data_IF_337658325565
#
_entry.id   IF_337658325565
#
_cell.length_a   1.000
_cell.length_b   1.000
_cell.length_c   1.000
_cell.angle_alpha   90.00
_cell.angle_beta   90.00
_cell.angle_gamma   90.00
#
_symmetry.space_group_name_H-M   'P 1'
#
loop_
_entity.id
_entity.type
_entity.pdbx_description
1 polymer ?
#
# COMPACT_ATOMS: atom_id res chain seq x y z
N UNK A 1 -4.16 7.57 -16.85
CA UNK A 1 -3.73 9.04 -15.71
C UNK A 1 -5.16 9.03 -14.62
N UNK A 2 -4.67 9.08 -13.65
CA UNK A 2 -5.42 8.90 -12.24
C UNK A 2 -6.47 10.75 -11.96
N UNK A 3 -7.75 10.50 -12.02
CA UNK A 3 -8.64 11.89 -11.67
C UNK A 3 -8.70 12.25 -10.34
N UNK A 4 -7.95 12.71 -9.69
CA UNK A 4 -8.08 13.25 -7.93
C UNK A 4 -9.19 14.16 -7.79
N UNK A 5 -10.33 13.80 -6.57
CA UNK A 5 -11.21 14.54 -6.79
C UNK A 5 -11.48 15.60 -5.19
N UNK A 6 -11.87 16.64 -5.14
CA UNK A 6 -11.65 17.47 -3.87
C UNK A 6 -13.31 17.15 -3.94
N UNK A 7 -13.99 17.65 -2.63
CA UNK A 7 -14.94 18.06 -2.18
C UNK A 7 -15.08 19.22 -0.66
N UNK A 8 -15.74 20.18 -1.47
CA UNK A 8 -15.91 21.27 -0.01
C UNK A 8 -17.90 21.25 -0.14
N UNK A 9 -18.16 20.71 1.25
CA UNK A 9 -19.84 20.17 1.09
C UNK A 9 -20.43 19.49 2.09
N UNK A 10 -20.86 20.03 3.13
CA UNK A 10 -21.86 19.14 3.98
C UNK A 10 -21.04 17.69 4.77
N UNK A 11 -20.47 18.27 6.35
CA UNK A 11 -20.07 16.91 6.92
C UNK A 11 -21.52 16.77 7.48
N UNK A 12 -21.68 14.89 7.24
CA UNK A 12 -21.51 14.34 7.76
C UNK A 12 -21.76 12.67 7.21
N UNK A 13 -20.56 12.16 6.10
CA UNK A 13 -20.38 11.03 6.36
C UNK A 13 -19.20 10.39 7.55
N UNK A 14 -19.19 10.30 8.65
CA UNK A 14 -18.29 9.99 9.56
C UNK A 14 -17.31 8.61 9.51
N UNK A 15 -18.05 8.12 8.48
CA UNK A 15 -16.92 7.10 8.05
C UNK A 15 -16.69 6.88 6.18
N UNK A 16 -16.71 8.05 5.86
CA UNK A 16 -16.20 7.53 4.41
C UNK A 16 -15.05 8.46 3.90
N UNK A 17 -14.17 7.12 3.50
CA UNK A 17 -12.99 7.45 2.60
C UNK A 17 -12.43 8.27 1.60
N UNK A 18 -13.77 8.12 0.69
CA UNK A 18 -13.80 9.02 -0.69
C UNK A 18 -15.12 8.08 -1.65
N UNK A 19 -15.94 9.60 -2.26
CA UNK A 19 -16.33 8.77 -3.21
C UNK A 19 -16.04 9.31 -4.97
N UNK A 20 -16.78 8.55 -5.78
CA UNK A 20 -16.58 9.10 -7.26
C UNK A 20 -18.30 8.90 -7.97
N UNK A 21 -18.16 9.32 -9.10
CA UNK A 21 -19.39 8.44 -10.21
C UNK A 21 -18.40 8.50 -11.05
N UNK A 22 -16.93 8.03 -10.86
CA UNK A 22 -16.00 7.50 -12.46
C UNK A 22 -15.97 8.69 -13.36
N UNK A 23 -16.35 9.51 -12.79
CA UNK A 23 -16.36 11.01 -13.78
C UNK A 23 -17.70 11.38 -14.10
N UNK A 24 -18.85 10.73 -14.66
CA UNK A 24 -19.87 10.89 -14.92
C UNK A 24 -20.97 10.00 -14.72
N UNK A 25 -22.16 10.09 -15.28
CA UNK A 25 -23.20 9.19 -14.68
C UNK A 25 -24.17 8.83 -13.39
N UNK A 26 -25.20 8.19 -13.45
CA UNK A 26 -25.97 8.36 -11.73
C UNK A 26 -25.21 7.14 -10.80
N UNK A 27 -23.83 6.47 -11.44
CA UNK A 27 -24.00 5.30 -10.09
C UNK A 27 -22.78 5.82 -9.30
N UNK A 28 -22.92 6.60 -8.24
CA UNK A 28 -21.63 6.69 -7.01
C UNK A 28 -21.24 5.22 -6.73
N UNK A 29 -20.20 5.90 -6.15
CA UNK A 29 -19.25 4.54 -5.17
C UNK A 29 -18.55 5.24 -4.58
N UNK A 30 -18.47 4.30 -2.95
CA UNK A 30 -18.22 5.35 -1.83
C UNK A 30 -17.43 3.92 -1.33
N UNK A 31 -16.11 4.44 -0.61
CA UNK A 31 -15.10 3.85 0.14
C UNK A 31 -15.49 4.12 1.46
N UNK A 32 -15.48 3.28 2.55
CA UNK A 32 -15.72 3.07 3.87
C UNK A 32 -14.84 3.24 4.64
N UNK A 33 -14.53 3.23 6.20
CA UNK A 33 -13.42 2.53 7.12
C UNK A 33 -13.43 1.33 7.52
N UNK A 34 -14.55 0.42 6.98
CA UNK A 34 -14.99 -1.05 7.22
C UNK A 34 -14.07 -1.93 6.01
N UNK A 35 -13.45 -0.96 5.16
CA UNK A 35 -13.03 -1.94 4.47
C UNK A 35 -13.76 -1.97 2.93
N UNK A 36 -14.98 -1.35 2.86
CA UNK A 36 -16.14 -1.60 1.53
C UNK A 36 -16.37 -0.50 1.03
N UNK A 37 -16.75 -1.34 -0.38
CA UNK A 37 -16.97 -0.09 -1.56
C UNK A 37 -18.76 -0.03 -1.59
N UNK A 38 -19.31 0.97 -1.13
CA UNK A 38 -20.55 0.78 -1.55
C UNK A 38 -20.99 1.47 -3.28
N UNK A 39 -21.75 0.84 -3.38
CA UNK A 39 -22.77 2.21 -4.58
C UNK A 39 -24.00 2.40 -5.03
N UNK A 40 -24.69 3.12 -5.31
CA UNK A 40 -25.82 3.93 -5.47
C UNK A 40 -26.07 4.64 -6.93
N UNK A 41 -27.29 4.27 -7.36
CA UNK A 41 -27.25 5.03 -8.47
C UNK A 41 -28.36 5.74 -8.07
N UNK A 42 -27.89 7.32 -8.05
CA UNK A 42 -28.60 8.58 -7.19
C UNK A 42 -29.72 9.18 -8.56
N UNK A 43 -30.22 8.83 -9.54
CA UNK A 43 -31.43 9.07 -10.60
C UNK A 43 -32.08 8.24 -10.44
N UNK A 44 -31.87 7.10 -9.99
CA UNK A 44 -33.25 6.16 -9.96
C UNK A 44 -33.36 5.89 -8.22
N UNK A 45 -32.58 6.86 -7.33
CA UNK A 45 -32.94 6.32 -5.54
C UNK A 45 -32.09 5.14 -5.21
N UNK A 46 -31.57 4.27 -6.16
CA UNK A 46 -31.36 2.92 -5.94
C UNK A 46 -30.20 2.59 -5.24
N UNK A 47 -29.74 1.99 -4.22
CA UNK A 47 -28.78 1.12 -3.49
C UNK A 47 -28.36 -0.48 -4.82
N UNK A 48 -27.20 -0.23 -5.10
CA UNK A 48 -26.44 -1.42 -6.15
C UNK A 48 -25.90 -2.01 -5.07
N UNK A 49 -25.16 -2.03 -4.47
CA UNK A 49 -24.81 -3.00 -3.31
C UNK A 49 -23.63 -2.31 -2.59
N UNK A 50 -22.96 -3.62 -1.22
CA UNK A 50 -21.95 -2.84 -0.95
C UNK A 50 -20.95 -4.50 -0.73
N UNK A 51 -19.43 -4.18 -1.10
CA UNK A 51 -18.92 -5.38 -1.40
C UNK A 51 -16.95 -5.37 -0.60
N UNK A 52 -16.43 -5.92 0.33
CA UNK A 52 -15.42 -6.36 0.95
C UNK A 52 -14.55 -5.58 -0.13
N UNK A 53 -13.47 -5.04 0.44
CA UNK A 53 -12.25 -4.56 -0.28
C UNK A 53 -11.10 -5.87 0.59
N UNK A 54 -10.81 -6.30 1.57
CA UNK A 54 -9.91 -7.43 2.05
C UNK A 54 -10.67 -8.30 2.16
N UNK A 55 -10.16 -9.47 2.02
CA UNK A 55 -10.29 -11.25 2.47
C UNK A 55 -10.95 -11.25 3.61
N UNK A 56 -11.89 -11.63 3.95
CA UNK A 56 -12.68 -12.05 5.34
C UNK A 56 -11.91 -13.05 6.30
N UNK A 57 -11.04 -12.57 7.36
CA UNK A 57 -10.51 -13.08 8.09
C UNK A 57 -10.31 -15.10 8.46
N UNK A 58 -9.78 -15.70 8.06
CA UNK A 58 -10.43 -17.11 8.19
C UNK A 58 -10.93 -17.61 9.46
N UNK A 59 -10.66 -16.93 10.55
CA UNK A 59 -10.88 -16.81 11.73
C UNK A 59 -11.84 -15.80 12.18
N UNK A 60 -12.56 -15.09 11.42
CA UNK A 60 -13.53 -13.95 12.13
C UNK A 60 -14.94 -14.72 11.27
N UNK A 61 -15.34 -15.81 11.27
CA UNK A 61 -16.39 -16.17 11.59
C UNK A 61 -17.14 -16.53 13.03
N UNK A 62 -18.78 -16.33 13.14
CA UNK A 62 -19.08 -16.11 14.26
C UNK A 62 -19.52 -17.80 15.13
N UNK A 63 -18.62 -18.66 14.57
CA UNK A 63 -18.45 -20.30 14.55
C UNK A 63 -16.77 -20.36 14.61
N UNK A 64 -16.12 -19.43 15.36
CA UNK A 64 -14.47 -20.07 14.59
C UNK A 64 -14.17 -21.27 15.61
N UNK A 65 -13.58 -22.30 15.00
CA UNK A 65 -12.78 -23.22 14.99
C UNK A 65 -11.75 -23.20 16.39
N UNK A 66 -11.75 -24.21 17.45
CA UNK A 66 -10.79 -23.46 18.25
C UNK A 66 -9.46 -23.59 18.20
N UNK A 67 -9.09 -24.26 16.62
CA UNK A 67 -7.17 -24.17 16.30
C UNK A 67 -7.41 -23.25 14.80
N UNK A 68 -8.41 -22.29 14.95
CA UNK A 68 -8.26 -21.50 13.72
C UNK A 68 -6.84 -20.91 13.55
N UNK A 69 -5.69 -21.38 12.81
CA UNK A 69 -4.73 -20.65 12.72
C UNK A 69 -4.94 -19.32 11.63
N UNK A 70 -4.80 -17.98 12.75
CA UNK A 70 -5.03 -16.67 11.41
C UNK A 70 -3.72 -16.67 10.85
N UNK A 71 -3.67 -16.40 9.48
CA UNK A 71 -2.39 -16.44 8.71
C UNK A 71 -1.54 -15.22 9.15
N UNK A 72 -0.36 -15.58 9.42
CA UNK A 72 0.39 -14.23 9.39
C UNK A 72 0.46 -12.62 8.40
N UNK A 73 -0.32 -13.57 7.50
CA UNK A 73 -1.27 -12.29 6.91
C UNK A 73 -2.35 -12.34 6.09
N UNK A 74 -3.39 -11.64 6.53
CA UNK A 74 -4.67 -11.54 5.79
C UNK A 74 -5.29 -11.21 4.63
N UNK A 75 -3.78 -10.19 4.05
CA UNK A 75 -4.38 -9.66 3.14
C UNK A 75 -5.43 -10.43 2.10
N UNK A 76 -5.91 -9.62 1.06
CA UNK A 76 -7.07 -10.59 -0.15
C UNK A 76 -6.12 -11.23 -0.64
N UNK A 77 -5.27 -10.79 -1.50
CA UNK A 77 -3.96 -11.86 -2.39
C UNK A 77 -3.37 -12.77 -1.61
N UNK A 78 -3.31 -12.76 -0.31
CA UNK A 78 -2.34 -14.31 -0.14
C UNK A 78 -1.02 -14.45 -0.98
N UNK A 79 -0.82 -15.96 -1.72
CA UNK A 79 0.04 -15.91 -2.48
C UNK A 79 0.32 -15.01 -3.75
N UNK A 80 -0.43 -14.06 -4.36
CA UNK A 80 -0.41 -13.37 -5.00
C UNK A 80 0.34 -12.27 -4.64
N UNK A 81 0.86 -11.75 -3.20
CA UNK A 81 1.24 -10.77 -2.85
C UNK A 81 2.54 -11.08 -2.90
N UNK A 82 3.62 -9.95 -2.97
CA UNK A 82 4.83 -10.04 -3.15
C UNK A 82 5.72 -9.18 -1.59
N UNK A 83 5.86 -9.71 -0.81
CA UNK A 83 6.66 -8.91 0.58
C UNK A 83 8.09 -9.54 0.86
N UNK A 84 9.16 -8.49 1.34
CA UNK A 84 10.12 -9.01 1.55
C UNK A 84 10.21 -10.12 2.77
N UNK A 85 11.60 -11.04 2.16
CA UNK A 85 11.60 -12.25 3.02
C UNK A 85 11.94 -12.12 4.22
N UNK A 86 12.90 -10.85 4.76
CA UNK A 86 13.32 -10.54 5.80
C UNK A 86 12.52 -9.73 6.75
N UNK A 87 11.50 -9.26 6.10
CA UNK A 87 10.14 -8.72 6.99
C UNK A 87 9.41 -10.31 7.31
N UNK A 88 8.77 -11.02 6.11
CA UNK A 88 7.95 -12.11 6.22
C UNK A 88 8.45 -12.98 7.28
N UNK A 89 9.89 -13.74 7.59
CA UNK A 89 10.73 -13.85 9.11
C UNK A 89 10.80 -13.26 9.91
N UNK A 90 11.19 -12.04 10.00
CA UNK A 90 10.27 -10.89 10.96
C UNK A 90 9.28 -11.94 11.61
N UNK A 91 8.31 -11.16 11.21
CA UNK A 91 6.56 -11.57 11.57
C UNK A 91 6.69 -13.01 11.96
N UNK A 92 7.24 -14.17 11.14
CA UNK A 92 6.51 -15.61 11.37
C UNK A 92 6.97 -15.88 12.88
N UNK A 93 8.51 -15.56 12.64
CA UNK A 93 9.48 -15.97 13.70
C UNK A 93 8.87 -15.53 15.39
N UNK A 94 8.20 -14.41 15.08
CA UNK A 94 7.71 -13.69 16.22
C UNK A 94 6.39 -14.23 16.52
N UNK A 95 5.38 -14.70 15.84
CA UNK A 95 4.41 -14.79 15.63
C UNK A 95 2.94 -13.74 15.43
N UNK A 96 3.28 -13.11 15.25
CA UNK A 96 2.72 -11.34 14.56
C UNK A 96 1.75 -11.94 13.33
N UNK A 97 1.00 -11.04 13.57
CA UNK A 97 -0.24 -11.31 12.58
C UNK A 97 -0.52 -9.44 12.06
N UNK A 98 -0.26 -9.45 10.60
CA UNK A 98 -0.53 -8.21 10.03
C UNK A 98 -1.59 -8.60 9.29
N UNK A 99 -2.48 -7.37 9.92
CA UNK A 99 -4.18 -7.49 9.04
C UNK A 99 -4.02 -6.43 7.82
N UNK A 100 -4.78 -6.36 7.33
CA UNK A 100 -5.25 -6.23 6.11
C UNK A 100 -6.21 -4.68 6.72
N UNK A 101 -5.06 -3.59 6.96
CA UNK A 101 -5.90 -2.58 7.59
C UNK A 101 -6.89 -1.85 6.98
N UNK A 102 -7.65 -0.94 7.65
CA UNK A 102 -8.47 0.29 6.86
C UNK A 102 -7.27 1.50 7.88
N UNK A 103 -7.94 2.40 6.89
CA UNK A 103 -7.35 3.55 6.65
C UNK A 103 -7.08 4.61 7.89
N UNK A 104 -7.88 4.19 8.77
CA UNK A 104 -8.85 4.99 9.84
C UNK A 104 -8.08 4.76 11.77
N UNK A 105 -7.03 5.48 11.66
CA UNK A 105 -6.93 5.66 13.34
C UNK A 105 -6.90 7.15 13.09
N UNK A 106 -7.60 8.04 13.45
CA UNK A 106 -7.80 9.66 13.10
C UNK A 106 -5.80 9.97 13.43
N UNK A 107 -5.45 9.26 14.47
CA UNK A 107 -3.89 9.46 15.07
C UNK A 107 -2.91 9.50 14.08
N UNK A 108 -2.85 8.26 12.99
CA UNK A 108 -1.86 7.78 11.93
C UNK A 108 -2.71 8.43 10.57
N UNK A 109 -3.38 9.01 10.73
CA UNK A 109 -4.09 9.52 9.22
C UNK A 109 -2.73 10.98 8.89
N UNK A 110 -2.18 11.33 10.36
CA UNK A 110 -1.21 12.39 9.97
C UNK A 110 0.18 11.96 9.00
N UNK A 111 0.38 10.70 9.32
CA UNK A 111 1.59 9.95 9.03
C UNK A 111 1.67 9.35 7.50
N UNK A 112 0.39 9.58 6.39
CA UNK A 112 0.76 9.29 5.24
C UNK A 112 -0.21 10.15 4.40
N UNK A 113 0.09 11.24 4.45
CA UNK A 113 -0.49 12.67 4.00
C UNK A 113 -1.72 11.98 3.40
N UNK A 114 -2.40 12.78 2.25
CA UNK A 114 -3.59 13.55 1.74
C UNK A 114 -4.03 11.85 1.36
N UNK A 115 -2.95 10.49 0.58
CA UNK A 115 -3.53 9.91 0.09
C UNK A 115 -4.57 9.28 1.04
N UNK A 116 -4.37 8.65 1.99
CA UNK A 116 -5.43 8.15 3.20
C UNK A 116 -6.41 9.38 3.02
N UNK A 117 -6.51 10.43 3.30
CA UNK A 117 -7.52 11.22 3.55
C UNK A 117 -8.52 11.36 2.20
N UNK A 118 -8.09 11.02 0.79
CA UNK A 118 -8.98 10.80 -0.28
C UNK A 118 -8.52 9.87 -1.01
N UNK A 119 -9.10 8.66 -0.52
CA UNK A 119 -7.97 7.17 -0.70
C UNK A 119 -8.70 7.09 -2.13
N UNK A 120 -9.51 7.50 -2.47
CA UNK A 120 -10.40 7.01 -3.70
C UNK A 120 -9.70 7.60 -5.19
N UNK A 121 -9.42 7.32 -6.35
CA UNK A 121 -8.98 7.37 -7.62
C UNK A 121 -9.85 6.44 -8.34
N UNK A 122 -10.00 6.88 -9.96
CA UNK A 122 -10.50 6.23 -10.66
C UNK A 122 -9.37 6.07 -12.06
N UNK A 123 -9.64 4.98 -12.96
CA UNK A 123 -9.37 5.23 -14.21
C UNK A 123 -9.70 3.83 -14.93
N UNK A 124 -9.12 3.61 -16.51
CA UNK A 124 -9.49 2.23 -16.74
C UNK A 124 -8.08 2.18 -16.59
N UNK A 125 -8.09 0.74 -15.93
CA UNK A 125 -7.08 -0.15 -14.78
C UNK A 125 -6.35 -1.48 -15.29
N UNK A 126 -7.74 -1.76 -16.48
CA UNK A 126 -7.86 -3.38 -16.66
C UNK A 126 -7.57 -3.52 -18.76
N UNK A 127 -7.59 -1.88 -19.23
CA UNK A 127 -7.49 -2.13 -20.48
C UNK A 127 -8.54 -2.52 -21.37
N UNK A 128 -10.20 -2.24 -20.74
CA UNK A 128 -11.23 -2.95 -21.51
C UNK A 128 -12.17 -1.56 -21.53
N UNK A 129 -11.97 -0.03 -21.33
CA UNK A 129 -12.35 0.49 -22.05
C UNK A 129 -13.49 1.25 -20.49
N UNK A 130 -13.27 0.43 -19.47
CA UNK A 130 -14.56 0.99 -18.01
C UNK A 130 -13.16 1.27 -16.96
N UNK A 131 -13.99 2.40 -16.27
CA UNK A 131 -13.27 3.07 -15.01
C UNK A 131 -13.31 1.61 -13.69
N UNK A 132 -12.46 1.42 -12.85
CA UNK A 132 -12.00 0.86 -12.18
C UNK A 132 -11.61 1.68 -11.01
N UNK A 133 -12.07 1.84 -9.83
CA UNK A 133 -11.44 2.46 -8.01
C UNK A 133 -10.18 1.60 -8.38
N UNK A 134 -9.51 2.74 -8.03
CA UNK A 134 -7.63 2.58 -7.09
C UNK A 134 -8.26 3.79 -5.86
N UNK A 135 -7.42 2.41 -4.86
CA UNK A 135 -8.01 2.72 -3.67
C UNK A 135 -7.01 2.24 -2.25
N UNK A 136 -6.03 3.68 -1.92
CA UNK A 136 -5.56 3.88 -0.77
C UNK A 136 -5.89 3.36 0.29
N UNK A 137 -5.62 2.29 1.43
CA UNK A 137 -5.59 1.86 2.79
C UNK A 137 -4.67 1.69 3.38
N UNK A 138 -4.06 3.04 3.84
CA UNK A 138 -2.82 3.00 4.93
C UNK A 138 -1.10 2.31 3.99
N UNK A 139 -1.37 1.34 4.30
CA UNK A 139 -0.20 0.67 3.76
C UNK A 139 -0.22 0.03 2.42
N UNK A 140 -1.59 -0.39 1.92
CA UNK A 140 -2.00 -1.23 0.54
C UNK A 140 -3.01 -0.21 -0.28
N UNK A 141 -2.40 -0.85 -1.81
CA UNK A 141 -3.30 0.16 -3.05
C UNK A 141 -4.05 -1.17 -3.14
N UNK A 142 -5.02 -0.70 -3.53
CA UNK A 142 -6.35 -2.03 -3.93
C UNK A 142 -7.17 -1.29 -5.51
N UNK A 143 -7.39 -2.50 -5.92
CA UNK A 143 -7.85 -2.04 -7.38
C UNK A 143 -9.44 -2.85 -7.46
N UNK A 144 -10.69 -1.99 -7.70
CA UNK A 144 -11.67 -2.74 -7.14
C UNK A 144 -12.34 -1.92 -8.56
N UNK A 145 -12.84 -3.43 -9.04
CA UNK A 145 -13.57 -3.57 -10.39
C UNK A 145 -14.87 -3.36 -9.82
N UNK A 146 -15.71 -2.11 -10.27
CA UNK A 146 -16.95 -2.11 -9.99
C UNK A 146 -18.30 -2.97 -11.18
N UNK A 147 -17.89 -3.41 -12.74
CA UNK A 147 -18.39 -4.01 -12.87
C UNK A 147 -17.86 -5.41 -12.50
N UNK A 148 -17.17 -6.09 -12.01
CA UNK A 148 -16.85 -7.58 -11.27
C UNK A 148 -17.53 -7.96 -10.10
N UNK A 149 -17.67 -5.69 -9.29
CA UNK A 149 -17.87 -6.09 -7.95
C UNK A 149 -16.88 -6.61 -6.90
N UNK A 150 -16.10 -6.34 -7.00
CA UNK A 150 -14.83 -6.83 -6.38
C UNK A 150 -13.23 -6.63 -6.69
N UNK A 151 -12.62 -6.40 -5.86
CA UNK A 151 -10.82 -6.12 -5.92
C UNK A 151 -10.50 -7.39 -6.74
N UNK A 152 -9.44 -6.83 -7.65
CA UNK A 152 -9.00 -7.28 -9.10
C UNK A 152 -7.50 -7.15 -8.64
N UNK A 153 -6.90 -6.41 -8.17
CA UNK A 153 -5.66 -6.27 -7.64
C UNK A 153 -5.32 -5.89 -6.38
N UNK A 154 -4.37 -6.63 -5.64
CA UNK A 154 -3.79 -5.48 -4.51
C UNK A 154 -2.44 -5.23 -3.71
N UNK A 155 -1.86 -4.56 -3.67
CA UNK A 155 -0.23 -4.75 -2.71
C UNK A 155 -0.27 -3.71 -1.61
N UNK A 156 0.71 -4.19 -0.58
CA UNK A 156 1.33 -3.37 0.59
C UNK A 156 2.20 -2.57 -0.09
N UNK A 157 2.13 -1.06 -0.72
CA UNK A 157 2.78 0.05 -1.60
C UNK A 157 3.83 0.17 -0.25
N UNK A 158 3.53 0.22 1.28
CA UNK A 158 4.43 0.89 1.87
C UNK A 158 5.07 -0.28 2.97
N UNK A 159 5.88 -0.86 3.65
CA UNK A 159 6.65 -1.49 4.75
C UNK A 159 6.82 0.04 5.70
N UNK A 160 6.12 0.24 6.95
CA UNK A 160 6.71 1.17 7.51
C UNK A 160 7.03 0.53 9.10
N UNK A 161 7.98 -0.48 8.85
CA UNK A 161 8.57 -1.20 10.19
C UNK A 161 9.55 -0.36 10.83
N UNK A 162 9.74 0.80 11.20
CA UNK A 162 10.53 1.41 11.93
C UNK A 162 9.96 2.05 12.51
N UNK A 163 10.73 2.98 14.08
CA UNK A 163 10.49 3.81 14.73
C UNK A 163 12.12 4.61 14.92
N UNK A 164 11.95 5.52 15.82
CA UNK A 164 13.37 6.53 15.66
C UNK A 164 13.17 6.43 17.40
N UNK A 165 14.89 6.74 18.06
CA UNK A 165 14.75 6.34 19.48
C UNK A 165 14.16 7.20 20.06
N UNK A 166 14.09 8.22 20.61
CA UNK A 166 13.15 9.19 21.15
C UNK A 166 11.61 9.02 21.30
N UNK A 167 11.34 7.91 20.30
CA UNK A 167 10.06 7.83 20.38
C UNK A 167 9.76 6.78 21.00
N UNK A 168 10.70 5.75 20.99
CA UNK A 168 11.05 4.29 21.89
C UNK A 168 11.34 4.68 23.30
N UNK A 169 11.88 5.60 23.55
CA UNK A 169 12.56 6.01 25.01
C UNK A 169 11.25 6.53 25.46
N UNK A 170 10.33 7.20 25.18
CA UNK A 170 9.26 8.20 25.41
C UNK A 170 8.42 6.98 25.53
N UNK A 171 8.22 6.36 25.08
CA UNK A 171 7.40 4.96 25.59
C UNK A 171 7.85 3.99 26.47
N UNK A 172 8.94 4.01 27.16
CA UNK A 172 9.45 3.59 28.07
C UNK A 172 10.39 2.03 28.15
N UNK A 173 10.69 2.13 26.09
CA UNK A 173 12.02 1.28 25.86
C UNK A 173 13.15 1.48 27.19
N UNK A 174 13.66 0.65 27.51
CA UNK A 174 15.55 0.90 28.17
C UNK A 174 15.68 0.59 26.87
N UNK A 175 16.42 1.04 26.67
CA UNK A 175 17.85 0.85 25.60
C UNK A 175 19.09 0.90 25.98
N UNK A 176 19.34 -0.70 25.60
CA UNK A 176 21.16 -0.25 25.06
C UNK A 176 21.70 0.86 24.65
N UNK A 177 22.85 1.49 24.94
CA UNK A 177 23.22 2.40 23.63
C UNK A 177 24.64 2.05 23.59
N UNK A 178 24.27 1.42 22.83
CA UNK A 178 25.55 0.23 22.24
C UNK A 178 25.66 0.77 20.53
N UNK A 179 26.91 0.60 20.08
CA UNK A 179 27.25 0.91 19.24
C UNK A 179 26.65 -0.10 17.96
N UNK A 180 26.45 -1.05 17.92
CA UNK A 180 26.29 -2.25 17.21
C UNK A 180 24.47 -2.03 17.69
N UNK A 181 23.74 -0.93 18.04
CA UNK A 181 22.64 -0.85 17.89
C UNK A 181 22.08 -0.30 16.59
N UNK A 182 20.57 -0.47 16.08
CA UNK A 182 20.08 0.25 14.77
C UNK A 182 19.63 1.98 15.08
N UNK A 183 20.41 2.65 14.16
CA UNK A 183 19.60 3.78 14.11
C UNK A 183 18.16 3.97 14.67
N UNK A 184 17.29 3.26 13.99
CA UNK A 184 15.49 3.19 14.20
C UNK A 184 15.64 1.49 14.46
N UNK A 185 14.74 1.51 15.32
CA UNK A 185 13.43 -0.05 15.54
C UNK A 185 13.18 -0.24 14.64
N UNK A 186 12.38 -1.49 15.10
CA UNK A 186 11.51 -1.89 14.60
C UNK A 186 10.40 -1.42 15.55
N UNK A 187 9.19 -0.61 14.62
CA UNK A 187 8.00 -0.42 15.48
C UNK A 187 7.10 -2.42 15.33
N UNK A 188 7.21 -2.93 14.38
CA UNK A 188 6.34 -4.03 15.01
C UNK A 188 6.96 -4.63 15.62
N UNK A 189 8.01 -5.17 16.11
CA UNK A 189 8.29 -5.71 17.34
C UNK A 189 8.11 -4.91 18.36
N UNK A 190 8.17 -3.60 18.37
CA UNK A 190 7.98 -2.90 19.66
C UNK A 190 6.46 -2.90 19.93
N UNK A 191 5.67 -2.66 19.11
CA UNK A 191 4.00 -2.66 19.11
C UNK A 191 3.64 -3.67 20.09
N UNK A 192 4.04 -5.32 19.13
CA UNK A 192 3.52 -6.41 19.42
C UNK A 192 3.99 -7.03 21.12
N UNK A 193 5.75 -6.76 21.33
CA UNK A 193 6.31 -7.32 22.35
C UNK A 193 6.97 -6.60 22.94
N UNK A 194 7.22 -5.42 23.00
CA UNK A 194 7.93 -4.40 23.78
C UNK A 194 9.46 -4.93 23.67
N UNK A 195 9.65 -4.88 22.87
CA UNK A 195 11.26 -5.17 21.88
C UNK A 195 11.16 -4.42 20.77
N UNK A 196 12.66 -4.63 20.61
CA UNK A 196 12.78 -4.18 19.17
C UNK A 196 14.07 -4.66 18.32
N UNK A 197 14.14 -4.47 17.40
CA UNK A 197 15.47 -5.18 16.20
C UNK A 197 15.71 -3.94 15.48
N UNK A 198 16.53 -4.37 14.62
CA UNK A 198 16.40 -3.68 12.90
C UNK A 198 15.52 -3.17 12.10
N UNK A 199 15.16 -1.99 12.39
CA UNK A 199 14.13 -1.06 11.84
C UNK A 199 14.14 -1.44 10.07
N UNK A 200 13.07 -1.71 9.49
CA UNK A 200 13.01 -1.64 8.10
C UNK A 200 12.25 -1.10 7.29
N UNK A 201 12.38 -0.36 5.68
CA UNK A 201 11.32 0.85 5.42
C UNK A 201 11.25 -0.06 3.78
N UNK A 202 10.00 -0.02 3.04
CA UNK A 202 9.90 -0.91 1.79
C UNK A 202 8.74 0.66 1.34
N UNK A 203 9.64 0.59 0.06
CA UNK A 203 8.11 1.28 -0.92
C UNK A 203 7.90 0.77 -2.26
N UNK A 204 6.79 1.11 -3.07
CA UNK A 204 6.25 0.83 -4.41
C UNK A 204 6.15 1.36 -4.88
N UNK A 205 6.72 1.27 -5.89
CA UNK A 205 6.27 2.27 -7.19
C UNK A 205 5.17 1.29 -8.52
N UNK A 206 3.97 1.72 -8.42
CA UNK A 206 3.39 0.51 -9.73
C UNK A 206 3.48 1.62 -11.25
N UNK A 207 3.50 0.66 -11.81
CA UNK A 207 3.63 0.96 -13.48
C UNK A 207 2.35 0.28 -14.21
N UNK A 208 1.00 0.88 -15.06
CA UNK A 208 0.33 0.06 -15.44
C UNK A 208 0.19 0.29 -17.18
N UNK A 209 0.37 -0.66 -17.87
CA UNK A 209 0.55 -0.30 -19.19
C UNK A 209 1.07 -2.03 -20.23
N UNK A 210 0.78 -1.93 -21.28
CA UNK A 210 1.68 -3.40 -21.87
C UNK A 210 3.48 -3.67 -21.37
N UNK A 211 3.57 -4.64 -20.89
CA UNK A 211 4.97 -4.60 -20.72
C UNK A 211 5.31 -6.13 -21.42
N UNK A 212 4.84 -6.98 -21.47
CA UNK A 212 5.44 -8.33 -21.96
C UNK A 212 5.00 -8.36 -23.10
N UNK A 213 3.81 -8.02 -23.71
CA UNK A 213 3.44 -8.51 -25.12
C UNK A 213 2.70 -7.04 -25.48
N UNK A 214 2.42 -6.39 -26.67
CA UNK A 214 1.33 -5.84 -27.30
C UNK A 214 -0.20 -5.85 -26.86
N UNK A 215 -0.58 -4.81 -26.34
CA UNK A 215 -2.20 -4.46 -26.38
C UNK A 215 -2.56 -5.58 -24.73
N UNK A 216 -1.22 -5.94 -24.03
CA UNK A 216 -1.71 -6.27 -22.82
C UNK A 216 -2.21 -5.39 -21.66
N UNK A 217 -2.38 -5.18 -20.82
CA UNK A 217 -2.59 -4.27 -19.82
C UNK A 217 -1.92 -5.39 -18.21
N UNK A 218 -0.34 -4.83 -18.05
CA UNK A 218 -0.17 -5.26 -16.83
C UNK A 218 0.28 -4.61 -15.72
N UNK A 219 0.70 -4.71 -15.04
CA UNK A 219 1.00 -4.22 -13.69
C UNK A 219 2.44 -4.82 -13.25
N UNK A 220 3.02 -3.60 -13.19
CA UNK A 220 4.71 -3.94 -12.66
C UNK A 220 4.44 -3.12 -11.60
N UNK A 221 5.13 -3.71 -10.06
CA UNK A 221 5.67 -3.53 -8.99
C UNK A 221 6.94 -3.22 -8.97
N UNK A 222 7.74 -1.53 -8.74
CA UNK A 222 8.95 -1.80 -8.51
C UNK A 222 8.99 -1.68 -6.91
N UNK A 223 9.39 -2.67 -6.15
CA UNK A 223 9.70 -2.17 -4.86
C UNK A 223 11.37 -1.46 -4.06
N UNK A 224 11.43 -0.91 -3.42
CA UNK A 224 13.10 -0.84 -2.98
C UNK A 224 12.91 -1.38 -1.66
N UNK A 225 13.65 -1.76 -1.01
CA UNK A 225 13.73 -2.48 0.67
C UNK A 225 14.76 -1.89 0.81
N UNK A 226 14.82 -1.76 2.23
CA UNK A 226 15.90 -0.51 2.38
C UNK A 226 15.79 -0.96 4.23
N UNK A 227 17.18 -1.26 5.21
CA UNK A 227 17.38 -1.57 6.55
C UNK A 227 17.63 -0.47 7.32
N UNK A 228 17.90 0.18 8.35
CA UNK A 228 18.89 0.78 8.86
C UNK A 228 19.87 0.51 9.15
N UNK A 229 20.58 1.66 9.34
CA UNK A 229 21.92 1.32 9.49
C UNK A 229 22.34 1.29 11.14
N UNK A 230 23.47 1.10 11.49
CA UNK A 230 23.73 0.86 12.73
C UNK A 230 24.17 2.09 13.31
N UNK A 231 24.20 2.52 14.36
CA UNK A 231 24.83 3.90 15.45
C UNK A 231 26.11 4.14 15.24
N UNK A 232 26.90 3.01 15.00
CA UNK A 232 28.37 3.07 14.78
C UNK A 232 28.90 3.58 13.03
N UNK A 233 27.34 3.02 12.46
CA UNK A 233 27.34 3.73 11.03
C UNK A 233 27.67 5.87 11.23
N UNK A 234 28.69 6.38 10.47
CA UNK A 234 28.47 7.86 10.19
C UNK A 234 27.52 8.05 9.21
N UNK A 235 26.96 7.43 8.52
CA UNK A 235 25.63 7.60 7.32
C UNK A 235 24.21 7.86 8.20
N UNK A 236 23.66 8.53 8.25
CA UNK A 236 22.66 8.32 8.99
C UNK A 236 21.29 8.01 7.79
N UNK A 237 20.39 7.43 8.96
CA UNK A 237 19.20 6.65 8.14
C UNK A 237 19.13 4.99 7.67
N UNK A 238 19.33 4.82 6.39
CA UNK A 238 18.81 3.65 6.24
C UNK A 238 19.63 3.06 4.58
N UNK A 239 20.00 1.73 4.91
CA UNK A 239 20.84 1.38 3.71
C UNK A 239 20.25 0.56 2.88
N UNK A 240 20.03 0.50 1.18
CA UNK A 240 19.10 -0.23 0.48
C UNK A 240 19.64 -1.92 0.50
N UNK A 241 18.53 -2.63 0.79
CA UNK A 241 19.16 -4.07 0.64
C UNK A 241 19.07 -4.50 -0.91
N UNK A 242 18.07 -4.25 -1.38
CA UNK A 242 17.62 -4.54 -2.81
C UNK A 242 16.49 -3.96 -3.41
N UNK A 243 16.43 -4.03 -4.47
CA UNK A 243 15.29 -3.56 -5.64
C UNK A 243 14.37 -4.97 -6.42
N UNK A 244 13.22 -4.85 -6.28
CA UNK A 244 12.22 -6.24 -6.76
C UNK A 244 11.18 -5.80 -7.60
N UNK A 245 11.35 -6.54 -8.97
CA UNK A 245 10.63 -6.03 -9.54
C UNK A 245 9.63 -6.86 -10.05
N UNK A 246 8.46 -6.91 -9.60
CA UNK A 246 6.80 -7.97 -9.40
C UNK A 246 6.02 -7.92 -10.88
N UNK A 247 6.13 -8.73 -11.57
CA UNK A 247 5.25 -8.66 -12.86
C UNK A 247 3.31 -9.19 -12.41
N UNK A 248 2.68 -8.29 -12.59
CA UNK A 248 1.07 -9.11 -12.77
C UNK A 248 0.30 -8.91 -14.36
N UNK A 249 -0.06 -10.06 -14.40
CA UNK A 249 -0.63 -10.82 -15.59
C UNK A 249 -2.60 -10.22 -15.18
N UNK A 250 -3.44 -9.85 -15.93
CA UNK A 250 -4.84 -10.04 -16.14
C UNK A 250 -5.38 -11.38 -16.59
N UNK A 251 -5.48 -11.98 -15.79
CA UNK A 251 -5.54 -13.57 -15.63
C UNK A 251 -7.17 -13.59 -15.32
N UNK A 252 -8.12 -14.32 -15.64
CA UNK A 252 -9.84 -14.06 -15.75
C UNK A 252 -10.18 -13.06 -15.15
N UNK A 253 -10.01 -11.75 -15.52
CA UNK A 253 -10.09 -10.85 -15.51
C UNK A 253 -9.94 -10.14 -13.76
N UNK A 254 -9.04 -10.58 -13.08
CA UNK A 254 -7.92 -10.59 -12.03
C UNK A 254 -6.23 -10.41 -12.10
N UNK A 255 -5.74 -9.65 -11.52
CA UNK A 255 -4.26 -9.30 -11.60
C UNK A 255 -3.69 -10.81 -10.94
N UNK A 256 -2.70 -11.58 -11.38
CA UNK A 256 -2.33 -12.57 -10.79
C UNK A 256 -0.67 -12.44 -10.70
N UNK A 257 0.27 -12.71 -10.13
CA UNK A 257 1.40 -12.63 -9.54
C UNK A 257 2.07 -13.69 -11.12
N UNK A 258 2.94 -13.46 -11.45
CA UNK A 258 3.87 -13.91 -12.95
C UNK A 258 4.91 -14.06 -12.15
N UNK A 259 5.70 -15.81 -12.67
CA UNK A 259 6.71 -16.33 -12.42
C UNK A 259 8.26 -15.26 -13.48
N UNK A 260 7.86 -14.20 -13.80
CA UNK A 260 8.80 -13.01 -14.43
C UNK A 260 9.94 -13.54 -13.16
N UNK A 261 11.41 -13.39 -13.70
CA UNK A 261 12.14 -13.12 -13.36
C UNK A 261 12.26 -11.47 -13.15
N UNK A 262 12.98 -10.90 -12.12
CA UNK A 262 13.07 -9.47 -11.73
C UNK A 262 13.32 -8.62 -12.76
N UNK A 263 14.75 -9.09 -13.09
CA UNK A 263 15.95 -8.41 -14.19
C UNK A 263 14.96 -8.47 -15.56
N UNK A 264 14.57 -9.31 -16.13
CA UNK A 264 13.00 -9.01 -17.01
C UNK A 264 12.50 -7.52 -16.83
N UNK A 265 11.38 -7.76 -15.41
CA UNK A 265 10.54 -6.84 -14.84
C UNK A 265 11.18 -5.41 -15.34
N UNK A 266 12.88 -5.31 -14.74
CA UNK A 266 13.52 -4.13 -14.88
C UNK A 266 13.77 -3.85 -16.09
N UNK A 267 14.30 -5.04 -17.20
CA UNK A 267 14.52 -4.37 -18.44
C UNK A 267 13.19 -3.71 -19.23
N UNK A 268 12.25 -4.24 -18.98
CA UNK A 268 10.53 -3.55 -19.38
C UNK A 268 10.62 -2.24 -19.42
N UNK A 269 10.95 -1.73 -17.95
CA UNK A 269 10.99 -0.34 -17.33
C UNK A 269 12.14 0.40 -18.26
N UNK A 270 13.30 -0.27 -18.18
CA UNK A 270 14.31 1.04 -18.69
C UNK A 270 14.17 0.95 -20.36
N UNK A 271 13.50 -0.17 -21.19
CA UNK A 271 12.99 -0.22 -22.39
C UNK A 271 12.10 1.19 -22.59
N UNK A 272 11.19 1.13 -21.73
CA UNK A 272 10.15 2.61 -21.88
C UNK A 272 10.39 3.50 -21.23
N UNK A 273 11.80 3.60 -20.23
CA UNK A 273 12.81 4.68 -20.07
C UNK A 273 11.24 4.88 -18.97
N UNK A 274 10.77 4.23 -17.93
CA UNK A 274 10.27 4.71 -16.73
C UNK A 274 11.26 3.90 -15.75
N UNK A 275 11.30 5.40 -15.43
CA UNK A 275 12.20 5.24 -13.92
C UNK A 275 11.45 5.50 -12.44
N UNK A 276 11.94 5.37 -11.50
CA UNK A 276 11.46 5.49 -10.29
C UNK A 276 10.37 7.22 -9.95
N UNK A 277 10.88 8.05 -10.31
CA UNK A 277 9.86 8.80 -10.27
C UNK A 277 8.45 8.97 -11.15
N UNK A 278 8.75 8.05 -12.26
CA UNK A 278 7.57 7.95 -13.10
C UNK A 278 6.51 6.53 -12.44
N UNK A 279 6.62 6.18 -11.75
CA UNK A 279 6.04 5.38 -11.14
C UNK A 279 4.81 5.94 -10.17
N UNK A 280 3.68 5.66 -10.24
CA UNK A 280 2.71 5.37 -9.24
C UNK A 280 2.74 4.85 -7.43
N UNK A 281 2.45 5.82 -6.17
CA UNK A 281 1.96 7.59 -6.06
C UNK A 281 3.57 8.15 -6.60
N UNK A 282 4.10 9.58 -7.34
CA UNK A 282 5.38 9.93 -7.43
C UNK A 282 4.83 11.54 -6.85
N UNK A 283 3.37 11.94 -7.02
CA UNK A 283 3.15 13.57 -6.31
C UNK A 283 2.48 13.16 -5.62
N UNK A 284 2.41 14.69 -4.78
CA UNK A 284 1.41 14.54 -3.70
C UNK A 284 0.09 15.14 -4.68
N UNK A 285 -0.64 14.61 -3.94
CA UNK A 285 -2.34 15.15 -4.46
C UNK A 285 -3.01 15.65 -3.52
N UNK A 286 -2.51 16.29 -2.48
CA UNK A 286 -2.96 16.90 -1.27
C UNK A 286 -3.23 18.30 -1.54
N UNK A 287 -4.44 18.94 -0.85
CA UNK A 287 -4.85 20.23 -1.18
C UNK A 287 -3.54 21.07 -0.78
N UNK A 288 -3.14 21.92 -1.46
CA UNK A 288 -2.01 23.27 -1.11
C UNK A 288 -0.59 22.16 -1.68
N UNK A 289 -0.57 21.10 -1.70
CA UNK A 289 0.70 20.69 -2.08
C UNK A 289 0.55 19.39 -3.57
N UNK A 290 -0.35 19.89 -4.07
CA UNK A 290 -0.94 19.64 -5.46
C UNK A 290 0.54 19.45 -6.12
N UNK A 291 1.33 18.18 -7.23
CA UNK A 291 2.50 18.39 -7.68
C UNK A 291 4.00 18.07 -6.81
N UNK A 292 3.68 18.30 -5.25
CA UNK A 292 4.90 18.49 -4.61
C UNK A 292 5.64 17.15 -4.51
N UNK A 293 6.79 16.94 -4.33
CA UNK A 293 6.90 15.98 -4.14
C UNK A 293 6.49 14.70 -2.62
N UNK A 294 6.34 13.63 -3.10
CA UNK A 294 5.62 13.16 -1.41
C UNK A 294 6.89 12.87 -0.57
N UNK A 295 6.80 13.54 0.66
CA UNK A 295 7.65 13.04 1.74
C UNK A 295 8.19 11.77 2.18
N UNK A 296 7.42 10.55 2.02
CA UNK A 296 7.51 9.61 2.37
C UNK A 296 8.46 8.70 1.48
N UNK A 297 8.35 9.28 -0.11
CA UNK A 297 9.16 8.95 -1.15
C UNK A 297 10.16 9.76 -1.85
N UNK A 298 10.57 10.27 -0.83
CA UNK A 298 11.68 11.62 -1.30
C UNK A 298 12.17 11.72 0.28
N UNK A 299 12.56 10.93 0.82
CA UNK A 299 13.34 10.64 2.32
C UNK A 299 14.66 10.50 2.25
N UNK A 300 15.15 11.77 2.59
CA UNK A 300 16.91 11.65 2.69
C UNK A 300 17.05 10.59 3.09
N UNK A 301 16.59 10.23 4.47
CA UNK A 301 17.26 9.39 5.03
C UNK A 301 17.24 7.70 4.48
N UNK A 302 16.62 7.92 3.16
CA UNK A 302 16.86 6.43 2.45
C UNK A 302 18.29 6.63 1.54
N UNK A 303 18.54 7.34 1.91
CA UNK A 303 20.27 7.47 0.81
C UNK A 303 20.18 6.90 -0.19
N UNK A 304 19.27 7.06 -1.17
CA UNK A 304 19.16 6.16 -2.39
C UNK A 304 19.03 7.73 -3.52
N UNK A 305 19.82 7.51 -4.51
CA UNK A 305 19.78 8.76 -5.68
C UNK A 305 18.52 8.77 -6.19
N UNK A 306 17.83 7.41 -6.65
CA UNK A 306 16.66 7.73 -7.11
C UNK A 306 15.26 8.46 -6.70
N UNK A 307 15.15 7.97 -5.41
CA UNK A 307 14.26 8.64 -4.29
C UNK A 307 14.23 10.09 -4.46
N UNK A 308 15.62 10.57 -4.09
CA UNK A 308 16.59 11.75 -4.34
C UNK A 308 16.42 12.79 -5.16
N UNK A 309 15.93 12.48 -6.26
CA UNK A 309 15.55 12.98 -7.65
C UNK A 309 14.47 13.47 -7.81
#
# INVERSE_FOLDING_TARGET
MFKVLYSNGVERISSCLGWTNLGDGDNWYISDKKNRVYSADIKNEKYLGGWNLGAVSPCAVDDEPEDCMTPWWTGRWGSQEFIEAEYIERIQDHGILIPFRSAYNEDELGLYGCFNHNSLRYGDLTGDGKADLAIFLMNDFVIFSPEKKKTIFAVMYNNPDWISWPELIENGLALTNEDNDPQYGSRKLYEELGTTDIGYRGYAKIYVGSFEAENTQDILVWRKFYQSRLKKDPVKGFEKIRDTYIHYKLVNGEYQKQSTASDTGKGWLEAKNLTWQKGYPSKSECPGQVGQLIPEMHDPLLNDPDVLK
#
